data_IF_995827457820
#
_entry.id   IF_995827457820
#
_cell.length_a   1.000
_cell.length_b   1.000
_cell.length_c   1.000
_cell.angle_alpha   90.00
_cell.angle_beta   90.00
_cell.angle_gamma   90.00
#
_symmetry.space_group_name_H-M   'P 1'
#
loop_
_entity.id
_entity.type
_entity.pdbx_description
1 polymer ?
#
# COMPACT_ATOMS: atom_id res chain seq x y z
N UNK A 1 13.24 -4.08 -1.11
CA UNK A 1 12.98 -3.89 -2.38
C UNK A 1 12.20 -2.62 -2.93
N UNK A 2 11.18 -2.00 -2.73
CA UNK A 2 10.33 -1.24 -3.13
C UNK A 2 11.04 0.00 -3.74
N UNK A 3 12.28 0.41 -2.46
CA UNK A 3 12.85 1.60 -2.83
C UNK A 3 14.15 1.02 -4.00
N UNK A 4 14.04 -0.27 -4.51
CA UNK A 4 15.09 -0.45 -5.49
C UNK A 4 14.28 -0.53 -6.67
N UNK A 5 13.47 -0.07 -6.93
CA UNK A 5 12.13 0.49 -7.80
C UNK A 5 12.25 1.72 -8.64
N UNK A 6 12.56 2.80 -7.23
CA UNK A 6 12.27 3.90 -7.60
C UNK A 6 10.69 4.13 -7.28
N UNK A 7 10.23 3.20 -6.23
CA UNK A 7 9.36 3.32 -5.58
C UNK A 7 9.19 4.64 -4.01
N UNK A 8 8.40 5.00 -4.30
CA UNK A 8 8.37 6.08 -2.87
C UNK A 8 7.30 5.47 -2.05
N UNK A 9 8.04 4.36 -1.01
CA UNK A 9 7.34 3.85 -0.14
C UNK A 9 7.97 4.49 1.75
N UNK A 10 6.51 4.78 2.18
CA UNK A 10 6.81 5.67 3.45
C UNK A 10 6.16 4.09 4.50
N UNK A 11 6.92 3.42 5.02
CA UNK A 11 6.47 2.64 6.23
C UNK A 11 5.52 3.53 7.65
N UNK A 12 4.66 3.56 7.83
CA UNK A 12 4.59 4.37 9.36
C UNK A 12 3.89 3.13 10.07
N UNK A 13 4.84 2.69 11.20
CA UNK A 13 4.56 1.79 12.28
C UNK A 13 4.18 2.24 13.81
N UNK A 14 3.66 3.40 13.27
CA UNK A 14 3.31 4.17 14.62
C UNK A 14 2.08 3.11 14.74
N UNK A 15 2.27 3.02 16.41
CA UNK A 15 0.87 2.60 17.06
C UNK A 15 -0.47 2.95 17.54
N UNK A 16 -0.53 3.69 16.23
CA UNK A 16 -2.20 4.05 16.68
C UNK A 16 -3.28 3.62 15.75
N UNK A 17 -4.42 4.18 16.18
CA UNK A 17 -5.49 3.29 15.68
C UNK A 17 -5.49 3.76 13.80
N UNK A 18 -5.84 2.15 13.48
CA UNK A 18 -5.80 2.19 12.20
C UNK A 18 -6.82 3.24 11.44
N UNK A 19 -7.32 3.88 11.96
CA UNK A 19 -8.60 5.06 11.45
C UNK A 19 -8.40 5.85 11.23
N UNK A 20 -7.33 6.13 12.32
CA UNK A 20 -6.12 7.69 12.05
C UNK A 20 -5.71 7.67 10.93
N UNK A 21 -4.60 6.37 11.05
CA UNK A 21 -3.85 6.35 9.21
C UNK A 21 -4.32 6.11 8.43
N UNK A 22 -5.57 5.63 8.04
CA UNK A 22 -6.33 6.07 7.06
C UNK A 22 -6.96 7.15 6.47
N UNK A 23 -7.09 8.01 7.78
CA UNK A 23 -7.70 9.15 7.34
C UNK A 23 -6.37 10.17 6.97
N UNK A 24 -5.01 10.30 7.87
CA UNK A 24 -3.80 10.75 7.52
C UNK A 24 -3.26 10.75 6.27
N UNK A 25 -3.73 9.00 5.55
CA UNK A 25 -2.96 8.66 4.14
C UNK A 25 -4.00 9.15 3.35
N UNK A 26 -5.65 9.52 3.32
CA UNK A 26 -6.31 10.16 2.86
C UNK A 26 -6.35 11.27 2.66
N UNK A 27 -5.80 12.76 3.32
CA UNK A 27 -5.53 13.70 3.71
C UNK A 27 -3.68 13.62 2.67
N UNK A 28 -3.19 13.16 3.11
CA UNK A 28 -1.87 12.83 2.26
C UNK A 28 -1.66 12.70 0.83
N UNK A 29 -3.04 12.41 0.44
CA UNK A 29 -3.44 11.53 -1.15
C UNK A 29 -2.69 10.92 -1.95
N UNK A 30 -2.40 9.53 -1.06
CA UNK A 30 -1.42 8.41 -1.48
C UNK A 30 -2.39 7.60 -2.11
N UNK A 31 -2.06 7.16 -3.01
CA UNK A 31 -2.99 6.46 -4.22
C UNK A 31 -2.88 5.16 -3.58
N UNK A 32 -2.01 4.86 -3.04
CA UNK A 32 -2.07 3.09 -2.39
C UNK A 32 -2.05 2.99 -1.18
N UNK A 33 -2.72 2.72 -0.12
CA UNK A 33 -2.34 2.51 0.98
C UNK A 33 -2.49 0.74 1.14
N UNK A 34 -1.41 0.04 1.76
CA UNK A 34 -1.29 -1.26 2.49
C UNK A 34 -1.36 -1.28 3.12
N UNK A 35 -2.04 -2.21 4.42
CA UNK A 35 -2.59 -2.53 5.44
C UNK A 35 -1.99 -3.94 5.78
N UNK A 36 -0.95 -3.65 7.32
CA UNK A 36 -0.33 -5.46 7.58
C UNK A 36 -0.90 -5.26 8.87
N UNK A 37 -2.48 -6.24 9.04
CA UNK A 37 -2.56 -6.72 10.07
C UNK A 37 -1.52 -7.90 10.43
N UNK A 38 -2.15 -8.40 11.90
CA UNK A 38 -1.13 -9.52 12.84
C UNK A 38 -2.02 -10.51 11.89
N UNK A 39 -2.81 -11.00 11.71
CA UNK A 39 -3.12 -12.38 10.94
C UNK A 39 -2.66 -12.20 9.23
N UNK A 40 -2.40 -10.67 8.62
CA UNK A 40 -1.36 -10.81 7.42
C UNK A 40 -0.48 -10.92 7.38
N UNK A 41 0.41 -10.72 8.76
CA UNK A 41 1.63 -10.63 9.10
C UNK A 41 2.03 -11.83 9.19
N UNK A 42 1.17 -12.68 9.69
CA UNK A 42 1.52 -14.02 9.98
C UNK A 42 0.68 -15.03 8.50
N UNK A 43 0.69 -14.67 7.81
CA UNK A 43 0.39 -15.54 6.05
C UNK A 43 1.02 -14.58 5.76
N UNK A 44 1.66 -13.66 5.29
CA UNK A 44 2.73 -13.17 4.27
C UNK A 44 2.31 -12.32 3.94
N UNK A 45 0.90 -11.85 4.24
CA UNK A 45 -0.29 -11.00 3.08
C UNK A 45 -0.37 -9.94 3.69
N UNK A 46 -1.36 -8.75 2.63
CA UNK A 46 -1.20 -7.35 2.94
C UNK A 46 -2.39 -7.07 2.36
N UNK A 47 -3.46 -6.64 3.21
CA UNK A 47 -4.30 -6.24 2.43
C UNK A 47 -4.25 -4.57 1.98
N UNK A 48 -4.89 -4.53 0.50
CA UNK A 48 -4.17 -3.22 -0.64
C UNK A 48 -5.98 -2.52 -0.54
N UNK A 49 -5.73 -1.23 -0.29
CA UNK A 49 -6.61 -0.21 -0.51
C UNK A 49 -6.07 1.17 -1.31
N UNK A 50 -6.83 1.25 -2.61
CA UNK A 50 -6.62 2.78 -3.04
C UNK A 50 -7.56 3.61 -3.06
N UNK A 51 -7.11 4.68 -3.27
CA UNK A 51 -7.63 5.70 -2.87
C UNK A 51 -9.14 6.30 -3.97
N UNK A 52 -10.15 6.21 -3.96
CA UNK A 52 -11.25 6.22 -4.99
C UNK A 52 -11.97 5.15 -5.47
N UNK A 53 -10.73 4.09 -5.42
CA UNK A 53 -11.29 2.79 -5.99
C UNK A 53 -12.05 1.76 -4.50
N UNK A 54 -11.45 1.72 -3.37
CA UNK A 54 -11.64 1.24 -2.30
C UNK A 54 -10.42 0.09 -1.89
N UNK A 55 -11.44 -0.76 -1.00
CA UNK A 55 -10.26 -2.01 -1.02
C UNK A 55 -10.25 -2.63 -2.35
N UNK A 56 -8.81 -3.10 -2.40
CA UNK A 56 -8.72 -4.24 -3.58
C UNK A 56 -8.15 -5.74 -3.15
N UNK A 57 -8.48 -5.77 -1.60
CA UNK A 57 -8.45 -7.08 -1.00
C UNK A 57 -7.25 -7.70 -0.53
N UNK A 58 -6.87 -8.91 -0.12
CA UNK A 58 -5.12 -8.59 0.60
C UNK A 58 -5.12 -9.67 -0.83
N UNK A 59 -3.30 -9.45 -0.70
CA UNK A 59 -2.68 -10.06 -1.88
C UNK A 59 -0.88 -10.65 -0.82
N UNK A 60 -0.38 -11.13 -1.68
CA UNK A 60 0.67 -11.15 -1.24
C UNK A 60 2.02 -10.04 -1.56
N UNK A 61 2.67 -9.63 -0.42
CA UNK A 61 3.56 -8.55 -1.30
C UNK A 61 4.56 -8.50 -2.09
N UNK A 62 4.80 -9.94 -2.71
CA UNK A 62 4.99 -10.67 -3.59
C UNK A 62 4.32 -9.68 -5.44
N UNK A 63 3.32 -10.26 -4.75
CA UNK A 63 1.97 -10.03 -6.07
C UNK A 63 1.93 -8.63 -6.17
N UNK A 64 1.61 -7.53 -5.06
CA UNK A 64 1.72 -6.36 -4.97
C UNK A 64 2.66 -5.49 -5.49
N UNK A 65 3.89 -5.96 -4.84
CA UNK A 65 5.05 -5.76 -6.08
C UNK A 65 4.95 -5.84 -7.59
N UNK A 66 4.89 -6.87 -7.81
CA UNK A 66 4.47 -7.30 -9.53
C UNK A 66 3.82 -6.55 -10.03
N UNK A 67 2.68 -6.38 -9.54
CA UNK A 67 1.64 -5.49 -9.58
C UNK A 67 1.81 -3.64 -10.02
N UNK A 68 2.71 -3.32 -9.50
CA UNK A 68 2.41 -1.71 -8.88
C UNK A 68 3.89 -1.25 -9.53
N UNK A 69 4.55 -2.03 -9.68
CA UNK A 69 6.11 -1.81 -10.11
C UNK A 69 5.24 -1.32 -11.87
N UNK A 70 5.06 -2.09 -12.61
CA UNK A 70 4.90 -1.54 -14.08
C UNK A 70 3.21 -0.32 -13.71
N UNK A 71 2.38 -0.48 -13.10
CA UNK A 71 1.75 0.59 -12.73
C UNK A 71 2.40 2.06 -12.62
N UNK A 72 3.48 1.83 -11.68
CA UNK A 72 3.92 3.29 -11.56
C UNK A 72 4.88 3.46 -12.84
N UNK A 73 5.32 2.63 -13.27
CA UNK A 73 5.92 2.80 -14.61
C UNK A 73 5.09 3.79 -15.77
N UNK A 74 4.01 3.53 -15.74
CA UNK A 74 2.61 3.74 -16.73
C UNK A 74 1.93 4.67 -16.44
N UNK A 75 1.68 5.19 -14.87
CA UNK A 75 1.73 6.43 -14.37
C UNK A 75 2.41 7.39 -14.56
N UNK A 76 3.72 7.34 -14.99
CA UNK A 76 4.62 8.00 -15.06
C UNK A 76 3.78 9.07 -16.32
N UNK A 77 3.06 8.56 -17.36
CA UNK A 77 2.79 9.04 -18.41
C UNK A 77 1.54 10.11 -19.34
N UNK A 78 1.09 10.21 -18.14
CA UNK A 78 0.20 11.47 -18.32
C UNK A 78 -0.07 12.39 -17.10
#
# INVERSE_FOLDING_TARGET
QLKKADIRVEIDDRNEKIGKKIRDTELAKVPYMLVVGEKEAAEGKVSIRRQGKGDLGAQSIAEFLEAIVPEIEERRGE
#
